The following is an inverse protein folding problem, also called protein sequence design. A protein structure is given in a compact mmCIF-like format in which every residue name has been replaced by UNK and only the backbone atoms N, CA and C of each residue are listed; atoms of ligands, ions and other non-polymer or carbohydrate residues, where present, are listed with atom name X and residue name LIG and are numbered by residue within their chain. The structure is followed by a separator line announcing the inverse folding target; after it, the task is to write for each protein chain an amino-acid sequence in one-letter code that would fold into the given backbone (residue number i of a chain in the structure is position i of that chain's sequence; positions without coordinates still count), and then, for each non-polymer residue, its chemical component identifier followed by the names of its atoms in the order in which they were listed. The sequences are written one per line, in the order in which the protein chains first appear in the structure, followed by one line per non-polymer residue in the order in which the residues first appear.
data_IF_590464533205
#
_entry.id   IF_590464533205
#
_cell.length_a   1.000
_cell.length_b   1.000
_cell.length_c   1.000
_cell.angle_alpha   90.00
_cell.angle_beta   90.00
_cell.angle_gamma   90.00
#
_symmetry.space_group_name_H-M   'P 1'
#
loop_
_entity.id
_entity.type
_entity.pdbx_description
1 polymer ?
#
# COMPACT_ATOMS: atom_id res chain seq x y z
N UNK A 1 -21.46 -10.32 5.38
CA UNK A 1 -19.84 -10.75 6.14
C UNK A 1 -19.89 -11.86 6.10
N UNK A 2 -20.66 -13.28 6.56
CA UNK A 2 -20.60 -14.37 6.85
C UNK A 2 -20.61 -15.30 6.20
N UNK A 3 -20.79 -14.62 4.46
CA UNK A 3 -20.16 -15.94 3.02
C UNK A 3 -18.65 -15.75 3.32
N UNK A 4 -18.28 -14.93 3.38
CA UNK A 4 -16.47 -14.86 3.35
C UNK A 4 -15.86 -15.40 4.53
N UNK A 5 -16.52 -15.00 5.99
CA UNK A 5 -16.13 -15.70 7.15
C UNK A 5 -16.16 -17.86 7.02
N UNK A 6 -17.30 -18.19 6.28
CA UNK A 6 -17.41 -19.31 5.94
C UNK A 6 -16.32 -19.58 4.84
N UNK A 7 -15.59 -19.34 4.05
CA UNK A 7 -14.56 -20.24 3.52
C UNK A 7 -13.32 -20.70 3.95
N UNK A 8 -13.32 -20.65 5.30
CA UNK A 8 -12.75 -21.38 6.64
C UNK A 8 -13.53 -22.93 6.28
N UNK A 9 -14.83 -23.78 6.29
CA UNK A 9 -15.21 -24.71 5.92
C UNK A 9 -14.52 -25.59 4.39
N UNK A 10 -13.82 -24.73 3.90
CA UNK A 10 -13.35 -25.13 2.37
C UNK A 10 -11.86 -25.15 2.78
N UNK A 11 -10.99 -24.12 3.47
CA UNK A 11 -9.69 -24.46 3.84
C UNK A 11 -9.67 -23.69 5.71
N UNK A 12 -9.49 -25.08 6.26
CA UNK A 12 -9.58 -25.26 7.54
C UNK A 12 -8.72 -24.18 8.43
N UNK A 13 -7.11 -24.08 7.62
CA UNK A 13 -6.35 -23.13 8.00
C UNK A 13 -5.84 -21.54 7.75
N UNK A 14 -7.43 -21.41 7.27
CA UNK A 14 -8.13 -19.78 6.61
C UNK A 14 -8.38 -19.02 7.62
N UNK A 15 -7.62 -18.11 7.95
CA UNK A 15 -8.03 -17.26 9.38
C UNK A 15 -8.72 -15.59 8.39
N UNK A 16 -9.72 -15.29 9.09
CA UNK A 16 -11.04 -14.46 8.10
C UNK A 16 -10.94 -12.98 9.00
N UNK A 17 -10.16 -11.95 8.46
CA UNK A 17 -9.85 -11.21 9.15
C UNK A 17 -10.87 -9.69 8.90
N UNK A 18 -11.32 -8.78 9.71
CA UNK A 18 -12.03 -7.74 9.20
C UNK A 18 -11.17 -6.74 9.34
N UNK A 19 -10.55 -5.58 7.95
CA UNK A 19 -10.07 -4.14 8.22
C UNK A 19 -10.73 -3.06 8.64
N UNK A 20 -10.49 -1.96 9.11
CA UNK A 20 -11.24 -0.81 9.61
C UNK A 20 -10.42 0.25 9.81
N UNK A 21 -11.31 1.27 8.88
CA UNK A 21 -10.21 2.00 8.26
C UNK A 21 -10.20 2.29 6.65
N UNK A 22 -8.76 2.52 6.31
CA UNK A 22 -7.87 2.98 5.46
C UNK A 22 -7.71 3.90 4.82
N UNK A 23 -7.23 4.95 3.87
CA UNK A 23 -7.06 5.89 3.90
C UNK A 23 -8.62 6.57 3.62
N UNK A 24 -9.41 6.26 3.30
CA UNK A 24 -10.99 7.19 3.49
C UNK A 24 -11.94 6.70 4.84
N UNK A 25 -11.26 5.65 5.64
CA UNK A 25 -12.07 5.30 6.69
C UNK A 25 -11.26 6.06 7.86
N UNK A 26 -10.17 6.25 7.85
CA UNK A 26 -9.45 6.73 9.42
C UNK A 26 -10.27 8.14 10.01
N UNK A 27 -10.67 9.05 9.79
CA UNK A 27 -11.66 9.93 9.95
C UNK A 27 -11.11 10.20 11.56
N UNK A 28 -11.83 9.07 12.14
CA UNK A 28 -12.36 8.89 13.84
C UNK A 28 -11.27 8.49 14.74
N UNK A 29 -10.12 7.55 13.68
CA UNK A 29 -9.09 6.82 14.74
C UNK A 29 -8.18 7.62 15.57
N UNK A 30 -8.16 9.22 15.74
CA UNK A 30 -7.72 9.79 16.68
C UNK A 30 -8.28 10.30 17.95
N UNK A 31 -9.52 10.60 17.35
CA UNK A 31 -10.81 10.64 18.71
C UNK A 31 -10.54 9.51 19.43
N UNK A 32 -10.98 8.35 18.55
CA UNK A 32 -11.57 7.21 19.49
C UNK A 32 -9.85 6.58 20.67
N UNK A 33 -8.96 7.38 19.72
CA UNK A 33 -7.69 6.29 20.94
C UNK A 33 -7.67 7.56 21.78
N UNK A 34 -7.92 8.83 21.51
CA UNK A 34 -7.61 10.12 22.63
C UNK A 34 -8.63 9.61 23.97
N UNK A 35 -9.20 9.06 23.90
CA UNK A 35 -10.53 9.12 25.01
C UNK A 35 -10.45 7.57 25.43
N UNK A 36 -10.43 7.25 26.58
CA UNK A 36 -10.84 5.80 27.36
C UNK A 36 -11.95 5.43 26.77
N UNK A 37 -12.84 5.90 27.13
CA UNK A 37 -14.15 5.88 27.14
C UNK A 37 -14.68 5.35 25.50
N UNK A 38 -14.44 6.56 24.88
CA UNK A 38 -14.35 5.80 23.52
C UNK A 38 -13.93 4.55 22.81
N UNK A 39 -12.39 4.79 23.03
CA UNK A 39 -11.73 3.08 22.89
C UNK A 39 -12.25 2.10 23.44
N UNK A 40 -13.02 2.03 24.93
CA UNK A 40 -13.42 1.01 25.33
C UNK A 40 -14.82 0.89 24.91
N UNK A 41 -15.58 1.78 24.08
CA UNK A 41 -17.16 1.46 23.58
C UNK A 41 -16.60 0.75 22.30
N UNK A 42 -15.35 1.15 21.48
CA UNK A 42 -14.69 0.96 19.89
C UNK A 42 -14.36 -0.62 20.21
N UNK A 43 -13.75 -1.16 20.72
CA UNK A 43 -13.05 -2.34 21.26
C UNK A 43 -14.55 -3.33 21.73
N UNK A 44 -15.31 -2.81 22.42
CA UNK A 44 -16.51 -4.03 22.39
C UNK A 44 -17.23 -3.94 21.65
N UNK A 45 -17.61 -2.79 20.51
CA UNK A 45 -18.35 -3.09 19.39
C UNK A 45 -17.13 -3.60 18.55
N UNK A 46 -16.38 -4.09 18.31
CA UNK A 46 -15.27 -4.56 17.64
C UNK A 46 -15.14 -5.93 17.71
N UNK A 47 -15.37 -6.28 19.09
CA UNK A 47 -16.07 -7.56 19.74
C UNK A 47 -17.23 -8.74 19.12
N UNK A 48 -17.95 -7.89 19.55
CA UNK A 48 -19.90 -7.93 19.22
C UNK A 48 -19.62 -8.20 17.72
N UNK A 49 -18.93 -7.51 16.73
CA UNK A 49 -19.28 -7.68 15.47
C UNK A 49 -18.53 -8.74 14.82
N UNK A 50 -17.60 -8.60 15.45
CA UNK A 50 -16.23 -10.36 15.18
C UNK A 50 -17.14 -11.72 15.85
N UNK A 51 -17.77 -11.44 16.43
CA UNK A 51 -18.64 -12.39 17.01
C UNK A 51 -19.73 -12.75 16.23
N UNK A 52 -20.39 -11.83 15.66
CA UNK A 52 -21.64 -12.26 14.59
C UNK A 52 -21.60 -12.17 13.34
N UNK A 53 -20.71 -11.76 13.07
CA UNK A 53 -19.75 -12.19 11.84
C UNK A 53 -19.33 -13.43 11.55
N UNK A 54 -18.83 -13.98 12.74
CA UNK A 54 -17.71 -15.18 12.98
C UNK A 54 -16.52 -14.96 12.48
N UNK A 55 -15.73 -13.43 12.45
CA UNK A 55 -14.13 -13.37 11.94
C UNK A 55 -13.29 -13.73 13.31
N UNK A 56 -12.10 -14.24 12.95
CA UNK A 56 -11.34 -14.45 13.75
C UNK A 56 -10.29 -13.21 14.16
N UNK A 57 -10.43 -12.62 13.88
CA UNK A 57 -9.68 -11.55 14.11
C UNK A 57 -9.82 -9.96 13.92
N UNK A 58 -9.13 -8.57 14.10
CA UNK A 58 -9.74 -7.24 13.65
C UNK A 58 -7.66 -6.83 13.14
N UNK A 59 -8.29 -5.85 11.99
CA UNK A 59 -6.92 -5.43 11.24
C UNK A 59 -7.68 -3.92 11.58
N UNK A 60 -6.59 -3.09 11.96
CA UNK A 60 -6.69 -1.36 12.12
C UNK A 60 -5.72 -0.72 10.62
N UNK A 61 -6.33 -0.26 9.78
CA UNK A 61 -5.97 0.41 8.72
C UNK A 61 -5.98 1.79 8.98
N UNK A 62 -4.90 2.52 10.25
CA UNK A 62 -5.08 3.47 10.50
C UNK A 62 -3.75 4.88 9.53
N UNK A 63 -4.86 5.39 9.03
CA UNK A 63 -3.82 6.22 7.41
C UNK A 63 -4.09 7.99 8.45
N UNK A 64 -3.09 8.31 8.96
CA UNK A 64 -2.03 7.61 9.60
C UNK A 64 -2.02 8.48 11.32
N UNK A 65 -1.60 7.72 12.48
CA UNK A 65 -1.11 8.53 13.60
C UNK A 65 -0.36 9.82 12.98
N UNK A 66 -1.00 10.76 14.09
CA UNK A 66 -0.12 12.39 13.94
C UNK A 66 -0.51 12.99 12.40
N UNK A 67 -0.97 12.56 11.28
CA UNK A 67 -1.63 13.15 9.84
C UNK A 67 -0.67 12.32 8.90
N UNK A 68 -1.18 12.83 7.72
CA UNK A 68 -0.53 12.94 6.71
C UNK A 68 -1.55 11.90 5.60
N UNK A 69 -2.73 11.85 6.41
CA UNK A 69 -4.07 11.03 5.64
C UNK A 69 -4.64 11.99 4.84
N UNK A 70 -6.10 11.50 4.51
CA UNK A 70 -6.88 12.91 4.11
C UNK A 70 -7.13 13.68 4.90
N UNK A 71 -8.01 14.92 4.41
CA UNK A 71 -7.40 15.96 5.58
C UNK A 71 -8.42 16.46 5.75
N UNK A 72 -9.47 16.25 6.04
CA UNK A 72 -10.38 15.88 7.49
C UNK A 72 -10.17 14.64 8.59
N UNK A 73 -9.14 14.28 8.55
CA UNK A 73 -8.70 13.02 9.87
C UNK A 73 -8.84 14.59 10.78
N UNK A 74 -9.52 13.42 11.98
CA UNK A 74 -8.96 13.95 13.26
C UNK A 74 -7.49 13.70 13.80
N UNK A 75 -6.63 13.93 14.13
CA UNK A 75 -5.26 14.50 14.12
C UNK A 75 -4.87 14.73 16.02
N UNK A 76 -3.93 14.44 16.54
CA UNK A 76 -3.08 14.42 17.61
C UNK A 76 -1.76 14.14 16.95
N UNK A 77 -0.87 15.14 18.14
CA UNK A 77 0.87 14.88 18.48
C UNK A 77 0.51 13.73 19.46
N UNK A 78 0.02 13.09 19.93
CA UNK A 78 -0.22 11.73 20.74
C UNK A 78 -0.95 10.84 20.60
N UNK A 79 -1.07 10.73 18.89
CA UNK A 79 -1.70 9.51 18.29
C UNK A 79 -1.19 8.70 18.58
N UNK A 80 0.38 8.30 18.02
CA UNK A 80 1.17 7.13 18.13
C UNK A 80 1.33 6.61 19.74
N UNK A 81 1.17 7.60 20.75
CA UNK A 81 1.03 6.78 22.06
C UNK A 81 -0.51 6.26 22.43
N UNK A 82 -1.33 6.81 21.92
CA UNK A 82 -2.99 6.57 21.53
C UNK A 82 -3.02 4.81 21.18
N UNK A 83 -2.36 4.99 19.90
CA UNK A 83 -2.29 3.98 18.93
C UNK A 83 -2.21 2.99 20.22
N UNK A 84 -0.95 3.10 20.91
CA UNK A 84 -0.86 1.59 22.05
C UNK A 84 -1.80 1.96 22.85
N UNK A 85 -2.44 2.63 23.27
CA UNK A 85 -3.75 2.59 24.49
C UNK A 85 -5.05 2.02 23.39
N UNK A 86 -4.95 1.92 22.10
CA UNK A 86 -6.06 1.31 21.43
C UNK A 86 -5.70 -0.09 20.92
N UNK A 87 -4.94 -0.76 20.56
CA UNK A 87 -4.58 -1.80 20.39
C UNK A 87 -4.17 -2.70 21.53
N UNK A 88 -3.67 -2.33 22.78
CA UNK A 88 -3.69 -2.48 24.39
C UNK A 88 -5.28 -2.81 24.94
N UNK A 89 -5.97 -2.14 24.55
CA UNK A 89 -7.69 -2.20 24.90
C UNK A 89 -8.22 -3.28 23.85
N UNK A 90 -7.49 -3.56 22.66
CA UNK A 90 -7.80 -4.74 21.96
C UNK A 90 -7.73 -5.80 22.44
N UNK A 91 -6.65 -5.50 22.83
CA UNK A 91 -5.74 -7.15 23.18
C UNK A 91 -7.04 -7.84 24.26
N UNK A 92 -6.77 -6.77 25.34
CA UNK A 92 -7.60 -6.91 26.51
C UNK A 92 -8.47 -7.45 26.40
N UNK A 93 -9.53 -7.08 25.77
CA UNK A 93 -10.63 -7.52 25.17
C UNK A 93 -10.92 -8.44 24.54
N UNK A 94 -10.13 -8.64 23.19
CA UNK A 94 -10.30 -10.11 22.35
C UNK A 94 -9.75 -11.22 22.91
N UNK A 95 -8.81 -11.40 24.31
CA UNK A 95 -7.84 -11.82 24.24
C UNK A 95 -6.83 -12.45 23.73
N UNK A 96 -6.02 -13.67 24.26
CA UNK A 96 -5.17 -14.24 23.72
C UNK A 96 -5.11 -14.73 22.07
N UNK A 97 -6.03 -15.55 21.42
CA UNK A 97 -6.01 -16.01 20.82
C UNK A 97 -6.72 -15.12 19.31
N UNK A 98 -7.60 -14.09 19.47
CA UNK A 98 -7.78 -13.41 18.08
C UNK A 98 -6.63 -12.30 18.02
N UNK A 99 -6.87 -12.93 16.51
CA UNK A 99 -5.48 -12.07 15.87
C UNK A 99 -6.03 -10.12 15.78
N UNK A 100 -4.92 -9.89 15.85
CA UNK A 100 -4.97 -8.25 15.62
C UNK A 100 -3.54 -8.03 14.59
N UNK A 101 -3.91 -7.29 13.68
CA UNK A 101 -3.14 -6.65 12.33
C UNK A 101 -3.34 -5.38 12.58
N UNK A 102 -2.54 -4.81 12.13
CA UNK A 102 -2.57 -3.38 11.23
C UNK A 102 -1.61 -3.17 10.47
N UNK A 103 -2.52 -2.56 9.42
CA UNK A 103 -2.13 -1.91 8.18
C UNK A 103 -1.14 -0.82 8.82
N UNK A 104 0.17 -0.24 7.95
CA UNK A 104 1.14 0.38 9.04
C UNK A 104 1.77 1.47 7.66
N UNK A 105 2.01 2.41 7.78
CA UNK A 105 2.73 3.35 7.01
C UNK A 105 4.49 2.52 6.60
N UNK A 106 5.00 3.01 5.42
CA UNK A 106 6.13 2.56 5.42
C UNK A 106 7.24 3.63 6.31
N UNK A 107 6.86 4.29 6.58
CA UNK A 107 7.60 5.50 7.94
C UNK A 107 7.42 5.41 8.56
N UNK A 108 8.30 5.03 9.49
CA UNK A 108 8.48 4.49 11.02
C UNK A 108 7.63 6.03 11.98
N UNK A 109 8.32 7.12 11.30
CA UNK A 109 7.94 8.30 11.68
C UNK A 109 6.52 8.79 12.26
N UNK A 110 5.81 8.47 11.50
CA UNK A 110 4.21 8.22 12.14
C UNK A 110 4.38 7.50 13.35
N UNK A 111 5.03 6.70 14.00
CA UNK A 111 5.08 6.22 15.26
C UNK A 111 5.69 6.11 16.40
N UNK A 112 6.13 7.81 15.90
CA UNK A 112 6.70 8.77 17.48
C UNK A 112 6.12 9.58 17.52
N UNK A 113 5.83 9.30 18.84
CA UNK A 113 4.88 10.03 19.40
C UNK A 113 5.63 11.59 19.53
N UNK A 114 4.86 12.82 19.21
CA UNK A 114 5.45 14.12 18.34
C UNK A 114 5.87 15.26 19.94
N UNK A 115 5.27 14.60 21.23
CA UNK A 115 5.34 15.16 22.21
C UNK A 115 6.38 14.57 23.10
N UNK A 116 6.40 13.57 23.38
CA UNK A 116 7.04 12.68 24.21
C UNK A 116 8.38 12.24 23.34
N UNK A 117 8.44 12.36 22.00
CA UNK A 117 9.44 11.78 21.35
C UNK A 117 9.85 10.41 21.06
N UNK A 118 8.93 9.42 22.06
CA UNK A 118 8.93 7.78 22.28
C UNK A 118 8.67 7.06 20.84
N UNK A 119 9.78 6.29 20.56
CA UNK A 119 9.21 5.73 19.30
C UNK A 119 7.97 4.53 20.20
N UNK A 120 7.27 4.49 19.38
CA UNK A 120 6.22 3.44 20.30
C UNK A 120 5.96 1.79 19.15
N UNK A 121 6.49 1.93 18.20
CA UNK A 121 6.89 0.60 17.45
C UNK A 121 6.78 -0.70 18.78
N UNK A 122 8.05 -1.05 19.50
CA UNK A 122 8.00 -1.37 20.76
C UNK A 122 7.12 -1.94 21.46
N UNK A 123 6.17 -0.80 21.91
CA UNK A 123 5.00 -0.99 22.46
C UNK A 123 3.76 -1.67 21.97
N UNK A 124 3.71 -1.16 20.60
CA UNK A 124 2.96 -1.70 19.55
C UNK A 124 2.43 -3.05 19.40
N UNK A 125 4.11 -3.29 19.23
CA UNK A 125 4.05 -4.79 19.06
C UNK A 125 3.81 -6.05 20.09
N UNK A 126 3.46 -5.46 21.39
CA UNK A 126 3.36 -6.17 22.54
C UNK A 126 1.85 -7.25 22.41
N UNK A 127 1.02 -6.50 21.69
CA UNK A 127 -0.48 -5.95 21.39
C UNK A 127 -0.91 -6.75 20.57
N UNK A 128 -0.30 -6.38 19.10
CA UNK A 128 -0.26 -7.06 17.79
C UNK A 128 -0.16 -8.36 17.16
N UNK A 129 -0.46 -9.11 16.68
CA UNK A 129 -0.47 -10.65 16.27
C UNK A 129 1.04 -10.51 15.05
N UNK A 130 0.68 -9.58 14.17
CA UNK A 130 1.51 -8.74 12.97
C UNK A 130 0.73 -7.59 12.63
N UNK A 131 2.30 -6.84 12.20
CA UNK A 131 1.70 -5.44 10.99
C UNK A 131 2.15 -5.77 9.45
N UNK A 132 0.90 -5.04 8.59
CA UNK A 132 1.47 -5.36 7.31
C UNK A 132 1.74 -4.03 7.02
N UNK A 133 2.90 -3.90 6.32
CA UNK A 133 4.09 -2.24 6.09
C UNK A 133 3.22 -2.32 4.31
N UNK A 134 2.62 -1.39 4.55
CA UNK A 134 2.35 -0.67 2.96
C UNK A 134 3.49 -0.23 2.28
N UNK A 135 4.51 -1.15 1.47
CA UNK A 135 5.51 -1.21 1.38
C UNK A 135 5.57 -0.79 -0.27
N UNK A 136 4.42 0.05 -0.81
CA UNK A 136 3.95 0.89 -1.78
C UNK A 136 2.93 1.78 -1.78
N UNK A 137 2.53 2.82 -2.76
CA UNK A 137 2.43 3.84 -2.78
C UNK A 137 3.36 5.03 -2.37
N UNK A 138 4.58 4.67 -2.79
CA UNK A 138 5.97 5.33 -2.17
C UNK A 138 5.61 6.70 -3.19
N UNK A 139 5.44 6.48 -4.17
CA UNK A 139 5.86 8.05 -5.27
C UNK A 139 4.19 7.47 -6.39
N UNK A 140 3.84 8.94 -6.55
CA UNK A 140 2.90 8.62 -7.35
C UNK A 140 2.15 10.10 -7.63
N UNK A 141 1.64 10.48 -8.24
CA UNK A 141 0.75 11.90 -8.55
C UNK A 141 1.25 12.97 -8.25
N UNK A 142 0.99 13.04 -6.85
CA UNK A 142 1.45 13.42 -5.55
C UNK A 142 3.01 14.17 -5.82
N UNK A 143 4.23 13.36 -6.19
CA UNK A 143 4.91 13.60 -6.68
C UNK A 143 5.44 14.43 -7.81
N UNK A 144 6.51 15.53 -8.12
CA UNK A 144 6.76 15.99 -9.39
C UNK A 144 7.06 15.32 -10.20
N UNK A 145 7.69 14.43 -9.86
CA UNK A 145 9.07 13.70 -11.44
C UNK A 145 8.14 12.02 -10.87
N UNK A 146 7.93 11.52 -12.34
CA UNK A 146 7.65 10.21 -12.12
C UNK A 146 8.57 9.11 -11.67
N UNK A 147 8.44 8.42 -10.78
CA UNK A 147 9.03 7.36 -10.21
C UNK A 147 8.15 5.87 -9.80
N UNK A 148 9.01 5.21 -9.20
CA UNK A 148 8.37 3.92 -8.80
C UNK A 148 7.40 3.69 -7.95
N UNK A 149 6.33 3.01 -7.59
CA UNK A 149 5.15 2.68 -6.65
C UNK A 149 5.66 1.75 -5.66
N UNK A 150 6.58 1.24 -5.79
CA UNK A 150 6.78 0.13 -4.38
C UNK A 150 8.22 -0.55 -5.00
N UNK A 151 9.43 0.52 -5.09
CA UNK A 151 10.29 0.20 -5.39
C UNK A 151 11.02 -1.38 -4.34
N UNK A 152 12.04 -1.99 -4.53
CA UNK A 152 12.20 -3.37 -3.58
C UNK A 152 13.60 -2.60 -3.21
N UNK A 153 14.64 -1.93 -3.51
CA UNK A 153 15.76 -1.19 -3.02
C UNK A 153 16.14 0.12 -3.38
N UNK A 154 16.50 0.95 -2.43
CA UNK A 154 16.96 2.14 -2.99
C UNK A 154 17.87 2.81 -3.92
N UNK A 155 18.98 1.30 -3.91
CA UNK A 155 20.59 1.55 -4.57
C UNK A 155 20.28 2.02 -6.04
N UNK A 156 20.03 2.99 -6.79
CA UNK A 156 19.61 3.64 -8.10
C UNK A 156 21.12 4.17 -9.13
N UNK A 157 21.33 3.35 -9.47
CA UNK A 157 22.33 3.66 -10.72
C UNK A 157 22.56 4.90 -11.26
N UNK A 158 23.77 5.79 -10.93
CA UNK A 158 23.60 7.35 -11.40
C UNK A 158 23.21 7.69 -12.39
N UNK A 159 23.21 6.34 -13.94
CA UNK A 159 22.74 6.48 -15.49
C UNK A 159 21.27 6.53 -15.28
N UNK A 160 20.57 6.69 -13.87
CA UNK A 160 19.11 6.68 -14.05
C UNK A 160 18.44 7.85 -13.49
N UNK A 161 19.55 8.62 -13.02
CA UNK A 161 19.19 9.52 -11.73
C UNK A 161 20.44 11.00 -12.10
N UNK A 162 19.75 11.91 -13.02
CA UNK A 162 20.40 13.29 -13.04
C UNK A 162 19.88 14.27 -12.25
N UNK A 163 19.99 14.37 -11.05
CA UNK A 163 19.73 15.34 -10.53
C UNK A 163 18.25 15.20 -9.65
N UNK A 164 17.67 13.50 -9.46
CA UNK A 164 16.32 13.65 -8.71
C UNK A 164 16.37 12.17 -7.86
N UNK A 165 16.48 12.52 -6.39
CA UNK A 165 16.89 10.90 -5.85
C UNK A 165 15.81 10.79 -5.09
N UNK A 166 15.04 9.64 -4.31
CA UNK A 166 14.44 9.42 -3.50
C UNK A 166 15.08 8.52 -2.86
N UNK A 167 14.41 8.24 -1.34
CA UNK A 167 14.59 7.34 -0.57
C UNK A 167 13.94 6.19 0.01
N UNK A 168 12.77 6.40 -0.42
CA UNK A 168 11.53 5.01 -0.14
C UNK A 168 11.84 4.20 -0.92
N UNK A 169 11.66 2.35 -0.75
CA UNK A 169 11.77 1.28 -0.87
C UNK A 169 11.07 0.36 0.07
N UNK A 170 11.26 -0.82 -0.28
CA UNK A 170 10.63 -2.21 0.51
C UNK A 170 11.40 -2.54 1.28
N UNK A 171 12.78 -2.45 1.09
CA UNK A 171 14.11 -2.57 1.89
C UNK A 171 14.63 -1.42 2.76
N UNK A 172 14.25 -0.20 2.57
CA UNK A 172 14.35 1.07 3.79
C UNK A 172 13.12 0.80 4.48
N UNK A 173 12.57 0.63 4.07
CA UNK A 173 10.45 0.53 5.34
C UNK A 173 10.89 -0.59 6.17
N UNK A 174 11.29 -1.89 5.63
CA UNK A 174 11.17 -3.20 6.38
C UNK A 174 13.00 -2.46 7.36
N UNK A 175 13.52 -2.24 7.15
CA UNK A 175 14.90 -2.27 7.81
C UNK A 175 14.85 -0.91 8.84
N UNK A 176 13.88 0.00 8.75
CA UNK A 176 13.49 0.92 9.47
C UNK A 176 12.49 0.52 10.34
N UNK A 177 11.59 -0.27 9.92
CA UNK A 177 10.59 -0.85 11.15
C UNK A 177 11.82 -1.73 12.00
N UNK A 178 12.35 -2.40 11.49
CA UNK A 178 13.13 -3.69 12.48
C UNK A 178 14.28 -2.87 13.37
N UNK A 179 14.84 -1.93 12.64
CA UNK A 179 15.63 -0.91 13.26
C UNK A 179 14.83 -0.33 14.92
N UNK A 180 13.37 0.42 14.19
CA UNK A 180 12.53 0.12 15.38
C UNK A 180 12.24 -0.07 16.71
N UNK A 181 12.52 -1.94 16.46
CA UNK A 181 12.52 -2.53 17.20
C UNK A 181 11.05 -3.88 17.03
N UNK A 182 10.45 -3.75 15.71
CA UNK A 182 10.02 -4.42 15.34
C UNK A 182 10.40 -6.13 15.18
N UNK A 183 9.83 -7.32 15.58
CA UNK A 183 10.28 -8.40 15.02
C UNK A 183 10.11 -8.45 13.98
N UNK A 184 11.25 -9.15 12.83
CA UNK A 184 10.93 -9.54 11.82
C UNK A 184 9.54 -10.45 11.17
N UNK A 185 9.59 -11.25 12.49
CA UNK A 185 8.41 -12.97 12.16
C UNK A 185 7.48 -12.09 12.44
N UNK A 186 6.90 -10.98 13.00
CA UNK A 186 5.36 -10.01 12.99
C UNK A 186 5.25 -9.18 11.65
N UNK A 187 6.29 -8.87 11.05
CA UNK A 187 6.25 -7.64 10.22
C UNK A 187 6.06 -8.74 8.59
N UNK A 188 5.08 -8.16 7.66
CA UNK A 188 4.69 -8.61 6.48
C UNK A 188 5.16 -7.41 5.25
N UNK A 189 5.62 -7.64 4.57
CA UNK A 189 5.74 -6.82 3.22
C UNK A 189 4.53 -6.64 2.14
N UNK A 190 4.34 -5.49 2.10
CA UNK A 190 3.12 -5.27 1.11
C UNK A 190 3.38 -5.59 -0.30
N UNK A 191 2.19 -6.07 -1.23
CA UNK A 191 2.44 -6.09 -2.63
C UNK A 191 1.78 -5.65 -3.48
N UNK A 192 2.07 -4.31 -4.64
CA UNK A 192 0.83 -4.07 -5.07
C UNK A 192 0.75 -4.80 -6.08
N UNK A 193 -1.08 -5.08 -6.34
CA UNK A 193 -1.80 -5.52 -7.54
C UNK A 193 -2.19 -4.21 -8.43
N UNK A 194 -1.55 -3.32 -8.80
CA UNK A 194 -1.69 -2.39 -9.20
C UNK A 194 -0.71 -1.12 -9.53
N UNK A 195 -0.70 0.05 -10.35
CA UNK A 195 0.20 0.84 -10.84
C UNK A 195 -0.39 2.06 -10.50
N UNK A 196 0.52 3.28 -10.80
CA UNK A 196 0.34 4.81 -10.53
C UNK A 196 0.79 5.49 -11.64
N UNK A 197 0.54 6.53 -12.27
CA UNK A 197 0.59 7.04 -13.14
C UNK A 197 0.53 8.69 -13.24
N UNK A 198 1.52 8.79 -13.78
CA UNK A 198 1.96 10.33 -14.54
C UNK A 198 1.69 10.61 -16.10
N UNK A 199 1.54 11.67 -16.12
CA UNK A 199 1.68 12.77 -17.41
C UNK A 199 3.38 13.24 -17.48
N UNK A 200 4.25 12.70 -18.77
CA UNK A 200 5.46 13.29 -18.38
C UNK A 200 5.68 13.93 -19.69
N UNK A 201 6.78 14.77 -19.51
CA UNK A 201 6.80 15.78 -20.38
C UNK A 201 8.23 15.18 -21.35
N UNK A 202 8.46 13.90 -20.94
CA UNK A 202 9.71 13.54 -21.63
C UNK A 202 9.51 12.05 -21.88
N UNK A 203 9.92 11.16 -22.76
CA UNK A 203 10.51 9.85 -22.79
C UNK A 203 11.58 9.26 -22.62
N UNK A 204 12.49 9.92 -22.29
CA UNK A 204 13.91 9.65 -21.85
C UNK A 204 13.69 8.67 -20.45
N UNK A 205 14.54 8.00 -20.10
CA UNK A 205 14.58 6.47 -19.54
C UNK A 205 12.99 5.96 -19.72
N UNK A 206 12.63 5.42 -20.65
CA UNK A 206 11.31 5.15 -20.81
C UNK A 206 10.15 6.18 -19.81
N UNK A 207 10.21 7.27 -19.84
CA UNK A 207 9.74 8.16 -19.02
C UNK A 207 9.74 7.81 -17.57
N UNK A 208 10.89 7.35 -17.24
CA UNK A 208 11.16 7.35 -15.30
C UNK A 208 12.18 8.34 -14.94
N UNK A 209 11.65 9.11 -13.86
CA UNK A 209 12.36 10.30 -13.58
C UNK A 209 12.38 11.75 -14.15
N UNK A 210 10.82 11.42 -14.91
CA UNK A 210 10.81 12.42 -15.51
C UNK A 210 10.19 13.67 -14.56
N UNK A 211 10.46 15.24 -15.17
CA UNK A 211 9.44 15.84 -14.89
C UNK A 211 7.99 15.98 -15.26
N UNK A 212 7.12 15.62 -14.23
CA UNK A 212 5.30 15.43 -15.08
C UNK A 212 4.76 16.83 -15.86
N UNK A 213 3.61 16.46 -16.44
CA UNK A 213 3.27 17.47 -17.63
C UNK A 213 2.81 18.30 -15.97
N UNK A 214 2.44 20.05 -16.49
CA UNK A 214 1.95 20.87 -15.67
C UNK A 214 2.77 21.06 -14.03
N UNK A 215 3.47 20.07 -13.80
CA UNK A 215 4.44 20.51 -12.62
C UNK A 215 4.90 22.21 -12.74
N UNK A 216 4.48 23.03 -11.77
CA UNK A 216 5.17 24.10 -11.28
C UNK A 216 5.92 24.39 -9.64
N UNK A 217 7.75 24.47 -10.22
CA UNK A 217 8.49 24.93 -9.53
C UNK A 217 8.53 23.48 -8.68
N UNK A 218 8.33 22.39 -9.13
CA UNK A 218 8.56 20.82 -8.89
C UNK A 218 7.58 20.49 -7.67
N UNK A 219 6.55 20.86 -7.91
CA UNK A 219 5.03 20.90 -6.63
C UNK A 219 4.35 19.61 -7.62
N UNK A 220 3.74 18.39 -6.86
CA UNK A 220 3.18 17.67 -7.53
C UNK A 220 1.98 18.20 -8.65
N UNK A 221 1.81 16.97 -9.49
CA UNK A 221 1.01 16.80 -11.08
C UNK A 221 -0.36 17.28 -11.06
N UNK A 222 -0.93 17.52 -11.48
CA UNK A 222 -2.34 17.34 -12.04
C UNK A 222 -2.69 15.96 -11.70
N UNK A 223 -3.35 15.10 -11.30
CA UNK A 223 -3.79 13.74 -11.24
C UNK A 223 -4.23 13.34 -12.44
N UNK A 224 -3.86 12.27 -13.46
CA UNK A 224 -4.16 12.07 -15.08
C UNK A 224 -4.95 10.46 -14.51
N UNK A 225 -5.60 10.54 -15.83
CA UNK A 225 -6.90 9.75 -15.74
C UNK A 225 -5.91 8.42 -16.31
N UNK A 226 -6.59 7.38 -14.67
CA UNK A 226 -5.61 5.98 -15.08
C UNK A 226 -6.28 4.74 -16.25
N UNK A 227 -6.72 3.83 -15.08
CA UNK A 227 -7.25 2.82 -16.15
C UNK A 227 -9.07 3.49 -16.63
N UNK A 228 -9.80 2.71 -17.00
CA UNK A 228 -11.32 2.91 -17.32
C UNK A 228 -12.05 3.23 -16.56
N UNK A 229 -11.66 2.81 -15.16
CA UNK A 229 -12.06 2.91 -14.10
C UNK A 229 -12.09 4.57 -13.67
N UNK A 230 -10.95 5.00 -14.19
CA UNK A 230 -10.37 6.63 -13.45
C UNK A 230 -10.96 7.64 -14.31
N UNK A 231 -11.47 7.52 -15.36
CA UNK A 231 -12.52 8.29 -16.03
C UNK A 231 -13.18 9.62 -15.48
N UNK A 232 -13.54 9.84 -14.48
CA UNK A 232 -14.87 10.00 -13.68
C UNK A 232 -14.23 10.32 -12.35
N UNK A 233 -13.90 11.77 -11.82
CA UNK A 233 -12.80 12.29 -10.70
C UNK A 233 -13.30 11.59 -9.57
N UNK A 234 -12.33 10.90 -8.68
CA UNK A 234 -12.95 10.54 -7.45
C UNK A 234 -12.75 11.32 -6.61
N UNK A 235 -13.76 11.60 -5.19
CA UNK A 235 -13.69 12.42 -4.42
C UNK A 235 -13.89 11.99 -2.77
N UNK A 236 -12.81 12.17 -2.44
CA UNK A 236 -12.69 12.24 -0.83
C UNK A 236 -14.26 12.13 0.24
N UNK A 237 -14.09 11.73 1.24
CA UNK A 237 -15.18 11.78 2.23
C UNK A 237 -14.37 13.30 2.88
N UNK A 238 -13.72 14.21 2.20
CA UNK A 238 -13.60 15.49 2.20
C UNK A 238 -13.74 16.54 1.38
N UNK A 239 -14.34 15.94 0.68
CA UNK A 239 -14.58 16.60 -0.82
C UNK A 239 -13.40 17.47 -1.68
N UNK A 240 -12.25 16.38 -1.48
CA UNK A 240 -11.17 16.64 -2.47
C UNK A 240 -11.16 15.36 -3.75
N UNK A 241 -11.69 16.19 -4.65
CA UNK A 241 -11.58 15.50 -6.23
C UNK A 241 -10.61 15.37 -6.99
N UNK A 242 -10.06 14.43 -7.69
CA UNK A 242 -8.64 13.98 -8.26
C UNK A 242 -9.45 13.34 -9.17
N UNK A 243 -8.60 12.31 -10.22
CA UNK A 243 -8.36 11.34 -10.76
C UNK A 243 -7.01 10.75 -9.94
N UNK A 244 -6.91 9.49 -10.00
CA UNK A 244 -6.73 8.66 -9.11
C UNK A 244 -4.98 8.40 -9.56
N UNK A 245 -4.93 8.23 -10.88
CA UNK A 245 -3.87 8.17 -11.33
C UNK A 245 -3.59 6.24 -11.53
N UNK A 246 -4.83 5.32 -10.89
CA UNK A 246 -4.37 4.05 -10.38
C UNK A 246 -4.34 3.26 -11.89
N UNK A 247 -3.89 2.09 -12.17
CA UNK A 247 -4.10 1.55 -13.10
C UNK A 247 -3.74 -0.39 -12.21
N UNK A 248 -5.14 -0.66 -12.31
CA UNK A 248 -5.55 -1.79 -12.05
C UNK A 248 -5.02 -2.75 -12.35
N UNK A 249 -3.98 -3.88 -12.33
CA UNK A 249 -2.98 -5.02 -12.73
C UNK A 249 -4.18 -5.86 -13.95
N UNK A 250 -5.37 -5.86 -13.56
CA UNK A 250 -6.39 -6.64 -13.88
C UNK A 250 -6.46 -6.07 -15.50
N UNK A 251 -7.37 -4.72 -15.31
CA UNK A 251 -7.18 -3.94 -16.50
C UNK A 251 -5.96 -3.73 -17.21
N UNK A 252 -4.84 -3.55 -16.98
CA UNK A 252 -3.20 -3.80 -17.73
C UNK A 252 -3.62 -4.53 -18.94
N UNK A 253 -4.06 -5.97 -18.07
CA UNK A 253 -3.66 -7.08 -18.94
C UNK A 253 -5.31 -7.07 -19.74
N UNK A 254 -6.14 -6.31 -19.65
CA UNK A 254 -6.92 -5.74 -21.02
C UNK A 254 -8.51 -7.03 -20.41
N UNK A 255 -8.97 -7.17 -19.28
CA UNK A 255 -9.65 -7.50 -18.52
C UNK A 255 -10.48 -5.95 -18.42
N UNK A 256 -12.24 -6.76 -17.99
CA UNK A 256 -12.84 -4.84 -18.53
C UNK A 256 -13.16 -4.41 -19.22
N UNK A 257 -13.34 -3.05 -19.18
CA UNK A 257 -13.70 -2.49 -20.63
C UNK A 257 -12.27 -1.87 -21.28
N UNK A 258 -11.70 -2.26 -20.70
CA UNK A 258 -9.39 -1.23 -21.06
C UNK A 258 -9.63 -1.64 -22.36
N UNK A 259 -10.51 -0.72 -22.87
CA UNK A 259 -9.68 -1.00 -24.55
C UNK A 259 -8.21 -0.85 -24.74
N UNK A 260 -7.61 -1.47 -25.79
CA UNK A 260 -5.76 -0.97 -26.16
C UNK A 260 -5.51 -1.16 -24.57
N UNK A 261 -5.41 -2.05 -24.16
CA UNK A 261 -4.54 -2.38 -23.06
C UNK A 261 -3.50 -2.31 -22.83
N UNK A 262 -2.66 -2.23 -22.02
CA UNK A 262 -0.58 -1.58 -22.43
C UNK A 262 -0.37 -3.39 -22.07
N UNK A 263 -0.44 -4.37 -21.62
CA UNK A 263 -0.42 -5.37 -21.40
C UNK A 263 -1.31 -6.54 -22.20
N UNK A 264 -1.29 -6.32 -22.85
CA UNK A 264 -2.45 -7.61 -23.78
C UNK A 264 -1.88 -8.15 -24.32
N UNK A 265 -0.59 -8.24 -24.67
CA UNK A 265 0.62 -9.46 -25.09
C UNK A 265 0.66 -10.36 -24.16
N UNK A 266 1.43 -10.17 -22.68
CA UNK A 266 2.02 -10.76 -21.70
C UNK A 266 2.33 -10.06 -20.59
N UNK A 267 2.00 -10.60 -19.64
CA UNK A 267 2.27 -10.09 -17.92
C UNK A 267 3.63 -8.88 -18.15
N UNK A 268 4.71 -9.35 -19.01
CA UNK A 268 5.51 -8.74 -19.38
C UNK A 268 6.31 -7.88 -20.90
N UNK A 269 5.22 -8.22 -21.63
CA UNK A 269 5.06 -7.51 -22.80
C UNK A 269 4.01 -6.17 -23.06
N UNK A 270 4.70 -5.34 -23.77
CA UNK A 270 3.84 -4.21 -24.14
C UNK A 270 3.30 -4.26 -25.10
N UNK A 271 1.68 -4.02 -25.35
CA UNK A 271 0.86 -3.69 -25.94
C UNK A 271 0.64 -2.04 -26.60
N UNK A 272 -0.43 -2.49 -27.47
CA UNK A 272 -1.32 -1.05 -28.15
C UNK A 272 -0.67 -0.05 -27.86
N UNK A 273 0.97 0.25 -28.22
CA UNK A 273 1.28 1.57 -28.36
C UNK A 273 2.39 1.98 -27.32
N UNK A 274 1.94 1.04 -25.82
CA UNK A 274 3.07 1.10 -24.65
C UNK A 274 4.12 0.66 -24.99
N UNK A 275 5.29 1.07 -24.49
CA UNK A 275 6.80 0.67 -24.50
C UNK A 275 6.75 0.36 -22.91
N UNK A 276 7.40 -1.03 -22.75
CA UNK A 276 7.73 -1.71 -21.11
C UNK A 276 9.38 -1.72 -20.87
N UNK A 277 9.76 -1.33 -19.76
CA UNK A 277 10.83 -1.04 -19.51
C UNK A 277 11.14 -1.91 -18.09
N UNK A 278 11.80 -3.13 -17.66
CA UNK A 278 12.47 -3.45 -16.22
C UNK A 278 13.62 -2.85 -15.61
N UNK A 279 13.60 -2.52 -14.48
CA UNK A 279 14.70 -2.07 -13.81
C UNK A 279 15.23 -2.97 -12.81
N UNK A 280 16.33 -3.39 -13.36
CA UNK A 280 16.50 -4.90 -12.10
C UNK A 280 17.17 -4.08 -10.57
N UNK A 281 17.44 -3.00 -10.58
CA UNK A 281 17.73 -2.78 -9.19
C UNK A 281 16.67 -2.36 -8.33
N UNK A 282 15.85 -2.13 -9.07
CA UNK A 282 14.33 -1.50 -8.21
C UNK A 282 13.37 -2.25 -8.34
N UNK A 283 13.86 -4.12 -9.13
CA UNK A 283 12.57 -4.61 -9.07
C UNK A 283 11.12 -4.67 -9.34
N UNK A 284 11.04 -3.73 -10.11
CA UNK A 284 9.89 -2.63 -10.68
C UNK A 284 10.01 -2.38 -12.38
N UNK A 285 9.28 -2.88 -13.06
CA UNK A 285 8.42 -2.29 -13.73
C UNK A 285 7.83 -1.18 -14.50
N UNK A 286 7.96 -0.68 -15.51
CA UNK A 286 7.37 0.67 -16.25
C UNK A 286 6.86 0.56 -17.37
N UNK A 287 5.55 1.49 -17.42
CA UNK A 287 5.08 1.42 -19.21
C UNK A 287 5.16 2.62 -19.47
N UNK A 288 5.25 3.42 -20.69
CA UNK A 288 5.44 4.36 -21.34
C UNK A 288 4.27 4.26 -22.70
N UNK A 289 3.68 5.40 -23.31
CA UNK A 289 3.33 6.04 -24.05
C UNK A 289 3.22 7.67 -24.25
N UNK A 290 3.44 7.57 -25.76
CA UNK A 290 3.62 9.14 -26.15
C UNK A 290 1.93 9.77 -26.16
N UNK A 291 0.73 9.04 -26.31
CA UNK A 291 -0.33 9.51 -25.97
C UNK A 291 -1.43 8.42 -25.91
N UNK A 292 -1.87 8.57 -23.81
CA UNK A 292 -2.68 8.32 -23.64
C UNK A 292 -3.93 8.90 -23.50
N UNK A 293 -5.74 8.76 -23.82
CA UNK A 293 -6.08 9.68 -24.32
C UNK A 293 -5.52 11.51 -24.15
N UNK A 294 -4.81 12.08 -25.51
CA UNK A 294 -4.24 12.64 -25.89
C UNK A 294 -2.79 13.18 -24.51
N UNK A 295 -2.52 12.53 -23.98
CA UNK A 295 -0.71 12.69 -22.99
C UNK A 295 -0.35 11.54 -22.84
N UNK A 296 1.44 12.24 -22.77
CA UNK A 296 2.34 11.10 -22.89
C UNK A 296 2.21 10.72 -21.11
N UNK A 297 2.14 9.29 -21.21
CA UNK A 297 1.52 8.20 -20.18
C UNK A 297 2.34 7.51 -19.45
N UNK A 298 2.87 8.11 -18.53
CA UNK A 298 3.87 7.17 -18.03
C UNK A 298 3.33 6.37 -16.60
N UNK A 299 3.60 4.87 -16.01
CA UNK A 299 3.11 3.66 -15.65
C UNK A 299 4.09 3.37 -14.45
N UNK A 300 4.12 3.26 -13.52
CA UNK A 300 4.83 2.39 -13.04
C UNK A 300 4.01 1.49 -11.85
N UNK A 301 4.16 0.30 -11.90
CA UNK A 301 3.35 -0.76 -11.73
C UNK A 301 4.13 -2.16 -11.22
N UNK A 302 3.48 -3.50 -10.76
CA UNK A 302 4.00 -4.74 -10.42
C UNK A 302 3.35 -5.43 -11.23
N UNK A 303 4.45 -6.59 -11.51
CA UNK A 303 4.20 -7.65 -12.69
C UNK A 303 4.73 -8.97 -11.89
N UNK A 304 4.32 -10.10 -12.35
CA UNK A 304 5.02 -11.66 -11.78
C UNK A 304 6.57 -11.44 -11.29
N UNK A 305 7.25 -10.85 -12.46
CA UNK A 305 8.75 -10.62 -12.11
C UNK A 305 8.85 -10.68 -10.98
N UNK A 306 8.76 -8.85 -10.90
CA UNK A 306 8.24 -7.83 -9.34
C UNK A 306 8.06 -8.30 -8.66
N UNK A 307 6.54 -9.32 -8.12
CA UNK A 307 5.65 -9.37 -7.11
C UNK A 307 6.81 -10.38 -6.78
N UNK A 308 7.40 -12.04 -7.38
CA UNK A 308 7.92 -13.14 -7.29
C UNK A 308 9.48 -12.50 -6.53
N UNK A 309 9.77 -11.42 -6.71
CA UNK A 309 11.25 -10.65 -6.37
C UNK A 309 10.85 -10.31 -5.06
N UNK A 310 10.12 -9.54 -4.63
CA UNK A 310 9.61 -8.57 -3.26
C UNK A 310 9.15 -10.15 -2.55
N UNK A 311 8.71 -11.16 -3.05
CA UNK A 311 8.37 -12.14 -2.18
C UNK A 311 9.01 -12.86 -1.89
N UNK A 312 9.92 -13.10 -2.37
CA UNK A 312 11.61 -13.65 -2.50
C UNK A 312 12.30 -12.72 -1.24
N UNK A 313 12.25 -11.38 -1.44
CA UNK A 313 13.10 -10.71 -0.82
C UNK A 313 12.36 -10.65 0.57
N UNK A 314 10.65 -10.48 1.13
CA UNK A 314 10.51 -10.55 2.57
C UNK A 314 11.17 -11.97 3.12
N UNK A 315 10.86 -13.06 2.08
CA UNK A 315 11.26 -14.34 2.82
C UNK A 315 12.51 -14.53 3.48
N UNK A 316 13.58 -14.19 2.44
CA UNK A 316 14.76 -13.97 2.57
C UNK A 316 15.51 -13.41 3.43
N UNK A 317 14.80 -11.83 4.45
CA UNK A 317 14.54 -11.22 5.23
C UNK A 317 13.99 -11.45 6.32
N UNK A 318 13.48 -12.43 6.61
CA UNK A 318 12.91 -13.18 7.60
C UNK A 318 11.84 -12.62 8.03
N UNK A 319 11.02 -12.28 7.46
CA UNK A 319 9.35 -11.34 7.45
C UNK A 319 8.76 -13.07 7.57
N UNK A 320 7.93 -12.59 8.62
CA UNK A 320 6.26 -13.20 8.69
C UNK A 320 5.60 -13.85 7.19
N UNK A 321 5.81 -12.72 6.43
CA UNK A 321 4.59 -13.05 5.50
C UNK A 321 4.49 -11.72 4.24
N UNK A 322 3.65 -11.86 3.50
CA UNK A 322 3.99 -10.94 2.18
C UNK A 322 2.17 -10.30 2.50
N UNK A 323 1.71 -8.93 2.19
CA UNK A 323 0.45 -8.58 1.96
C UNK A 323 0.12 -8.43 0.73
N UNK A 324 -1.00 -8.25 0.36
CA UNK A 324 -1.63 -7.98 -0.99
C UNK A 324 -2.48 -6.94 -1.31
N UNK A 325 -2.22 -6.03 -1.80
CA UNK A 325 -3.45 -4.85 -2.07
C UNK A 325 -3.29 -4.88 -3.56
N UNK A 326 -4.58 -5.14 -4.34
CA UNK A 326 -5.74 -5.68 -3.56
C UNK A 326 -6.12 -7.09 -4.43
N UNK A 327 -6.78 -8.16 -3.94
CA UNK A 327 -6.76 -9.35 -4.56
C UNK A 327 -7.69 -9.42 -5.75
N UNK A 328 -8.97 -8.67 -5.76
CA UNK A 328 -9.78 -8.53 -7.19
C UNK A 328 -9.06 -7.91 -8.18
N UNK A 329 -7.42 -7.50 -8.03
CA UNK A 329 -7.17 -6.88 -9.23
C UNK A 329 -5.78 -8.32 -9.99
N UNK A 330 -5.98 -9.40 -9.79
CA UNK A 330 -5.34 -10.49 -10.22
C UNK A 330 -5.75 -10.97 -11.27
N UNK A 331 -5.39 -11.15 -12.69
CA UNK A 331 -5.35 -11.40 -13.82
C UNK A 331 -5.17 -13.06 -13.94
N UNK A 332 -6.24 -13.74 -14.02
CA UNK A 332 -5.63 -15.47 -14.18
C UNK A 332 -4.75 -15.52 -12.56
N UNK A 333 -4.39 -15.30 -11.81
CA UNK A 333 -4.05 -15.30 -10.59
C UNK A 333 -2.53 -15.10 -10.98
N UNK A 334 -2.02 -14.72 -11.96
CA UNK A 334 -0.53 -14.16 -12.81
C UNK A 334 0.12 -13.59 -11.29
N UNK A 335 -0.39 -12.62 -10.74
CA UNK A 335 0.38 -12.26 -9.46
C UNK A 335 0.39 -13.20 -8.01
N UNK A 336 -0.55 -13.51 -7.93
CA UNK A 336 -0.71 -14.64 -6.90
C UNK A 336 0.04 -15.47 -6.99
N UNK A 337 -0.03 -16.06 -8.06
CA UNK A 337 0.88 -17.60 -8.48
C UNK A 337 2.63 -17.11 -8.16
N UNK A 338 2.89 -15.71 -8.45
CA UNK A 338 4.17 -15.24 -8.32
C UNK A 338 4.91 -14.91 -6.97
N UNK A 339 3.87 -14.29 -6.10
CA UNK A 339 3.87 -14.51 -4.91
C UNK A 339 4.17 -15.36 -3.79
N UNK A 340 3.26 -16.58 -4.45
CA UNK A 340 3.44 -17.92 -3.82
C UNK A 340 4.53 -18.68 -4.32
N UNK A 341 4.98 -18.44 -5.59
CA UNK A 341 6.38 -18.63 -5.90
C UNK A 341 8.13 -18.43 -5.49
N UNK A 342 7.68 -16.59 -4.97
CA UNK A 342 8.83 -16.22 -4.52
C UNK A 342 9.25 -16.61 -3.04
N UNK A 343 7.81 -16.82 -2.33
CA UNK A 343 7.72 -17.13 -1.16
C UNK A 343 8.23 -18.78 -0.94
N UNK A 344 7.78 -19.46 -1.90
CA UNK A 344 8.49 -20.82 -2.05
C UNK A 344 7.16 -21.85 -1.31
N UNK A 345 6.19 -21.78 -1.69
CA UNK A 345 4.89 -22.39 -1.37
C UNK A 345 3.94 -22.65 -2.88
#
# INVERSE_FOLDING_TARGET
MRKFAAQRYNYPNLKTIVSIGGWSGSRGFSAIAASASITQTFVKNVHAFLDSEGFDGVDLDWEYPGGGGITCNTVSDSDATNMVNLVAALRAELGPDRSISLAVSAEVSHYVDKVTKVQQIPNIMKYVSYVQIMSYDFYGSWDAYSDFVSPSDPTQPASNNVGYSQSLSQAVAVNEWVAAGASKSQLTNGLAFYGRSWSVQSNTNNGLYQLCTGSVNGAACPGVVGDYLDVTQWCDPCNVCYNSGVWMYLNMRGAGSQTAAPLASGPTTASNGWSRQYFDFAQSPTLYTASYRGQSSFISYDDPVSIQAKAAFAKSAGLGGTMIWELSQDYNKELTNAARAGWGV
#
